data_IF_167351995267
#
_entry.id   IF_167351995267
#
_cell.length_a   1.000
_cell.length_b   1.000
_cell.length_c   1.000
_cell.angle_alpha   90.00
_cell.angle_beta   90.00
_cell.angle_gamma   90.00
#
_symmetry.space_group_name_H-M   'P 1'
#
loop_
_entity.id
_entity.type
_entity.pdbx_description
1 polymer ?
#
# COMPACT_ATOMS: atom_id res chain seq x y z
N UNK A 1 -9.76 -4.17 -17.89
CA UNK A 1 -8.27 -4.83 -17.15
C UNK A 1 -7.32 -3.84 -18.12
N UNK A 2 -7.26 -3.30 -19.33
CA UNK A 2 -6.02 -2.22 -20.24
C UNK A 2 -5.93 -1.31 -19.82
N UNK A 3 -7.31 -0.30 -19.60
CA UNK A 3 -7.44 1.06 -18.83
C UNK A 3 -6.79 1.03 -17.54
N UNK A 4 -7.20 0.08 -16.73
CA UNK A 4 -6.50 -0.14 -15.46
C UNK A 4 -5.29 0.06 -15.07
N UNK A 5 -4.66 -0.78 -16.03
CA UNK A 5 -2.96 -1.02 -16.33
C UNK A 5 -2.76 0.44 -16.56
N UNK A 6 -3.08 1.26 -17.33
CA UNK A 6 -3.10 2.70 -18.35
C UNK A 6 -3.06 3.54 -16.80
N UNK A 7 -3.76 3.22 -15.76
CA UNK A 7 -4.21 4.44 -14.90
C UNK A 7 -3.42 3.88 -13.86
N UNK A 8 -2.45 2.79 -13.23
CA UNK A 8 -1.48 2.27 -12.56
C UNK A 8 -0.17 2.75 -13.22
N UNK A 9 -0.37 2.69 -14.81
CA UNK A 9 1.07 3.17 -15.02
C UNK A 9 0.90 4.93 -15.32
N UNK A 10 -0.23 6.00 -14.93
CA UNK A 10 -0.08 6.97 -14.44
C UNK A 10 -0.14 7.07 -13.82
N UNK A 11 -0.45 6.65 -12.51
CA UNK A 11 -0.11 6.49 -10.98
C UNK A 11 1.66 6.24 -10.79
N UNK A 12 2.07 6.17 -11.56
CA UNK A 12 3.68 5.75 -11.67
C UNK A 12 3.97 4.29 -10.77
N UNK A 13 2.79 3.73 -11.15
CA UNK A 13 3.21 1.78 -9.83
C UNK A 13 3.50 1.39 -10.99
N UNK A 14 3.48 1.58 -12.02
CA UNK A 14 3.67 0.68 -13.23
C UNK A 14 4.86 1.08 -14.16
N UNK A 15 5.90 0.27 -14.65
CA UNK A 15 6.16 0.63 -15.94
C UNK A 15 5.63 0.11 -17.24
N UNK A 16 5.60 1.43 -18.21
CA UNK A 16 4.96 1.11 -19.39
C UNK A 16 5.00 -0.46 -20.07
N UNK A 17 6.42 -0.39 -20.14
CA UNK A 17 7.14 -1.43 -21.05
C UNK A 17 6.68 -2.81 -20.37
N UNK A 18 6.30 -3.14 -19.10
CA UNK A 18 5.61 -4.00 -18.44
C UNK A 18 4.30 -4.40 -19.00
N UNK A 19 3.30 -3.73 -19.41
CA UNK A 19 2.68 -3.87 -19.94
C UNK A 19 2.28 -4.48 -21.47
N UNK A 20 2.52 -6.05 -21.49
CA UNK A 20 2.11 -6.47 -22.70
C UNK A 20 0.32 -6.10 -23.31
N UNK A 21 0.22 -5.73 -24.16
CA UNK A 21 -1.19 -5.64 -25.06
C UNK A 21 -1.53 -7.13 -25.39
N UNK A 22 -2.63 -7.88 -25.76
CA UNK A 22 -2.72 -9.22 -26.28
C UNK A 22 -2.69 -8.37 -27.64
N UNK A 23 -3.19 -9.46 -29.14
CA UNK A 23 -3.28 -10.83 -28.86
C UNK A 23 -2.26 -11.30 -28.54
N UNK A 24 -2.18 -12.95 -27.52
CA UNK A 24 -1.15 -13.58 -27.14
C UNK A 24 -0.92 -14.63 -27.57
N UNK A 25 0.38 -15.05 -28.14
CA UNK A 25 0.31 -17.18 -28.91
C UNK A 25 -0.08 -17.81 -27.75
N UNK A 26 -1.32 -18.18 -27.54
CA UNK A 26 -1.76 -19.45 -27.11
C UNK A 26 -1.13 -20.59 -27.69
N UNK A 27 -0.28 -20.94 -28.30
CA UNK A 27 0.03 -22.37 -29.44
C UNK A 27 -0.08 -23.61 -28.67
N UNK A 28 1.00 -23.10 -27.50
CA UNK A 28 1.93 -23.93 -26.43
C UNK A 28 1.02 -24.64 -25.29
N UNK A 29 -0.22 -23.76 -24.81
CA UNK A 29 -1.31 -24.36 -23.95
C UNK A 29 -2.44 -25.00 -24.86
N UNK A 30 -2.50 -24.81 -26.34
CA UNK A 30 -3.80 -25.01 -26.67
C UNK A 30 -4.07 -26.80 -26.64
N UNK A 31 -2.98 -27.87 -26.40
CA UNK A 31 -3.31 -28.98 -25.85
C UNK A 31 -3.47 -29.13 -24.58
N UNK A 32 -3.60 -28.85 -23.35
CA UNK A 32 -3.63 -28.31 -22.65
C UNK A 32 -5.18 -27.81 -22.15
N UNK A 33 -5.56 -26.63 -23.03
CA UNK A 33 -7.30 -26.25 -22.81
C UNK A 33 -8.00 -27.37 -23.89
N UNK A 34 -7.74 -27.92 -24.51
CA UNK A 34 -8.30 -29.50 -25.51
C UNK A 34 -8.44 -30.33 -24.66
N UNK A 35 -7.17 -30.95 -23.88
CA UNK A 35 -7.38 -32.33 -22.18
C UNK A 35 -8.55 -31.70 -21.55
N UNK A 36 -9.03 -30.25 -21.40
CA UNK A 36 -9.78 -29.45 -20.00
C UNK A 36 -11.24 -29.32 -20.83
N UNK A 37 -11.26 -29.67 -21.66
CA UNK A 37 -12.50 -28.83 -22.50
C UNK A 37 -12.97 -27.93 -22.37
N UNK A 38 -11.44 -26.67 -22.24
CA UNK A 38 -12.23 -25.24 -21.87
C UNK A 38 -13.10 -24.66 -22.96
N UNK A 39 -13.88 -23.95 -23.21
CA UNK A 39 -14.50 -23.32 -24.02
C UNK A 39 -13.78 -22.30 -24.95
N UNK A 40 -13.80 -22.68 -26.12
CA UNK A 40 -13.20 -21.23 -27.02
C UNK A 40 -13.66 -20.00 -27.02
N UNK A 41 -14.36 -19.84 -26.25
CA UNK A 41 -14.97 -18.00 -25.61
C UNK A 41 -13.70 -17.72 -24.57
N UNK A 42 -13.68 -18.40 -24.05
CA UNK A 42 -12.58 -18.50 -22.40
C UNK A 42 -10.77 -18.41 -23.07
N UNK A 43 -10.76 -19.64 -23.97
CA UNK A 43 -9.31 -18.87 -24.65
C UNK A 43 -9.60 -17.83 -25.55
N UNK A 44 -10.14 -17.41 -26.23
CA UNK A 44 -10.29 -16.41 -26.95
C UNK A 44 -9.96 -15.43 -26.23
N UNK A 45 -10.56 -15.06 -24.42
CA UNK A 45 -10.60 -14.37 -23.70
C UNK A 45 -8.78 -13.87 -22.84
N UNK A 46 -8.47 -15.33 -22.60
CA UNK A 46 -7.23 -15.23 -22.32
C UNK A 46 -6.13 -14.73 -24.08
N UNK A 47 -6.40 -15.21 -25.07
CA UNK A 47 -5.75 -14.50 -26.16
C UNK A 47 -5.79 -12.89 -26.01
N UNK A 48 -6.86 -12.62 -25.49
CA UNK A 48 -6.97 -10.41 -25.62
C UNK A 48 -6.27 -9.81 -24.56
N UNK A 49 -6.62 -10.53 -23.29
CA UNK A 49 -6.39 -10.09 -22.10
C UNK A 49 -4.80 -9.47 -21.76
N UNK A 50 -4.50 -8.43 -21.32
CA UNK A 50 -3.84 -7.72 -21.54
C UNK A 50 -2.73 -7.95 -19.91
N UNK A 51 -1.69 -8.31 -19.98
CA UNK A 51 -0.67 -9.00 -19.25
C UNK A 51 0.41 -7.65 -18.89
N UNK A 52 1.17 -7.97 -17.75
CA UNK A 52 2.21 -7.50 -16.61
C UNK A 52 3.62 -8.32 -16.90
N UNK A 53 4.40 -8.03 -18.06
CA UNK A 53 5.84 -8.82 -17.89
C UNK A 53 6.43 -8.81 -16.09
N UNK A 54 6.59 -10.08 -16.17
CA UNK A 54 7.18 -10.33 -14.71
C UNK A 54 8.83 -9.62 -15.33
N UNK A 55 9.21 -8.27 -13.76
CA UNK A 55 10.03 -8.04 -14.62
C UNK A 55 11.90 -9.41 -13.81
N UNK A 56 12.86 -9.28 -14.65
CA UNK A 56 13.57 -10.17 -13.98
C UNK A 56 14.38 -9.88 -12.81
N UNK A 57 13.54 -10.59 -11.89
CA UNK A 57 14.85 -11.57 -10.62
C UNK A 57 15.02 -10.38 -9.29
N UNK A 58 13.84 -9.23 -9.09
CA UNK A 58 14.49 -8.48 -7.95
C UNK A 58 13.05 -7.78 -7.54
N UNK A 59 12.07 -7.57 -8.03
CA UNK A 59 10.70 -7.14 -6.74
C UNK A 59 9.90 -8.04 -6.49
N UNK A 60 9.25 -8.18 -5.21
CA UNK A 60 8.20 -7.56 -4.60
C UNK A 60 6.96 -6.73 -5.05
N UNK A 61 7.72 -6.54 -5.95
CA UNK A 61 6.73 -4.97 -6.63
C UNK A 61 4.77 -5.67 -7.07
N UNK A 62 4.04 -5.99 -5.81
CA UNK A 62 3.10 -6.96 -6.29
C UNK A 62 1.63 -6.02 -7.20
N UNK A 63 2.49 -5.93 -8.14
CA UNK A 63 0.88 -5.90 -9.18
C UNK A 63 0.20 -7.10 -9.54
N UNK A 64 -0.86 -6.68 -10.45
CA UNK A 64 -1.70 -7.40 -10.93
C UNK A 64 -1.45 -8.48 -11.82
N UNK A 65 -0.58 -9.40 -11.23
CA UNK A 65 -0.23 -10.46 -12.25
C UNK A 65 -1.09 -11.48 -12.70
N UNK A 66 -0.47 -11.72 -14.04
CA UNK A 66 -0.56 -13.11 -14.63
C UNK A 66 0.69 -12.72 -15.58
N UNK A 67 1.55 -13.70 -15.80
CA UNK A 67 2.84 -13.25 -16.63
C UNK A 67 3.62 -14.64 -16.30
N UNK A 68 4.18 -14.70 -15.24
CA UNK A 68 5.66 -15.36 -15.14
C UNK A 68 5.61 -16.65 -13.67
N UNK A 69 4.99 -16.39 -12.85
CA UNK A 69 4.61 -17.61 -11.91
C UNK A 69 3.75 -18.55 -11.98
N UNK A 70 4.64 -19.98 -12.28
CA UNK A 70 3.77 -21.34 -12.78
C UNK A 70 2.59 -21.01 -11.95
N UNK A 71 1.33 -21.42 -12.47
CA UNK A 71 0.17 -21.60 -11.22
C UNK A 71 0.56 -22.66 -9.91
N UNK A 72 1.49 -23.27 -10.25
CA UNK A 72 2.45 -23.91 -8.14
C UNK A 72 2.41 -22.61 -7.47
N UNK A 73 2.47 -21.54 -7.80
CA UNK A 73 2.61 -20.50 -6.70
C UNK A 73 1.62 -20.09 -5.24
N UNK A 74 0.69 -19.18 -6.82
CA UNK A 74 -0.60 -19.06 -6.15
C UNK A 74 -1.33 -20.59 -5.52
N UNK A 75 -0.90 -21.61 -5.79
CA UNK A 75 -1.27 -22.66 -5.31
C UNK A 75 -0.50 -23.02 -3.81
N UNK A 76 0.45 -22.51 -3.49
CA UNK A 76 1.56 -22.46 -2.18
C UNK A 76 -0.05 -23.04 -1.26
N UNK A 77 0.29 -24.21 -0.78
CA UNK A 77 -0.56 -24.88 0.37
C UNK A 77 -2.34 -25.25 0.31
N UNK A 78 -2.67 -25.10 -0.97
CA UNK A 78 -4.27 -25.45 -1.31
C UNK A 78 -3.91 -27.62 -1.39
N UNK A 79 -3.94 -28.00 -0.44
CA UNK A 79 -2.95 -29.43 -0.34
C UNK A 79 -4.46 -30.14 -1.28
N UNK A 80 -5.74 -29.69 -0.79
CA UNK A 80 -7.35 -30.67 -1.45
C UNK A 80 -7.71 -30.12 -2.71
N UNK A 81 -8.32 -31.08 -3.73
CA UNK A 81 -9.06 -30.74 -4.79
C UNK A 81 -9.93 -29.44 -4.62
N UNK A 82 -10.68 -29.60 -3.12
CA UNK A 82 -11.66 -28.60 -2.60
C UNK A 82 -11.04 -27.45 -2.72
N UNK A 83 -10.26 -27.36 -2.26
CA UNK A 83 -9.42 -25.59 -2.56
C UNK A 83 -8.76 -25.01 -3.99
N UNK A 84 -8.78 -26.04 -4.63
CA UNK A 84 -7.55 -25.93 -5.68
C UNK A 84 -8.89 -25.26 -6.63
N UNK A 85 -8.20 -23.87 -7.25
CA UNK A 85 -8.71 -22.94 -8.46
C UNK A 85 -8.81 -23.84 -9.80
N UNK A 86 -10.34 -23.59 -10.32
CA UNK A 86 -10.80 -24.14 -11.46
C UNK A 86 -10.13 -23.46 -12.64
N UNK A 87 -9.70 -24.47 -13.53
CA UNK A 87 -8.84 -24.03 -14.88
C UNK A 87 -9.77 -22.66 -15.50
N UNK A 88 -10.60 -22.63 -15.16
CA UNK A 88 -11.06 -21.62 -16.23
C UNK A 88 -11.45 -20.06 -14.94
N UNK A 89 -11.00 -20.06 -14.01
CA UNK A 89 -10.55 -19.01 -13.16
C UNK A 89 -9.19 -18.80 -13.30
N UNK A 90 -9.34 -17.14 -13.69
CA UNK A 90 -7.64 -16.35 -13.67
C UNK A 90 -7.77 -15.42 -12.41
N UNK A 91 -6.63 -15.66 -12.01
CA UNK A 91 -6.43 -14.73 -10.73
C UNK A 91 -6.18 -13.47 -11.77
N UNK A 92 -6.72 -12.00 -11.23
CA UNK A 92 -6.34 -10.72 -12.03
C UNK A 92 -5.18 -9.53 -11.39
N UNK A 93 -5.19 -10.31 -9.75
CA UNK A 93 -4.23 -9.54 -8.74
C UNK A 93 -3.48 -11.19 -8.37
N UNK A 94 -2.07 -10.52 -8.07
CA UNK A 94 -1.25 -11.49 -7.05
C UNK A 94 -1.65 -11.42 -5.80
N UNK A 95 -1.60 -12.57 -4.99
CA UNK A 95 -1.94 -12.71 -4.01
C UNK A 95 -0.73 -12.38 -2.85
N UNK A 96 -0.93 -11.68 -1.68
CA UNK A 96 -0.04 -11.01 -0.89
C UNK A 96 0.23 -9.29 -0.91
N UNK A 97 -1.15 -8.43 -1.27
CA UNK A 97 -0.53 -6.97 -1.61
C UNK A 97 -1.40 -6.00 -1.21
N UNK A 98 -2.92 -6.62 -1.49
CA UNK A 98 -4.23 -5.89 -1.31
C UNK A 98 -4.68 -6.40 -0.01
N UNK A 99 -4.31 -7.31 0.84
CA UNK A 99 -5.30 -8.61 1.78
C UNK A 99 -5.62 -8.89 0.89
N UNK A 100 -6.19 -8.83 -0.35
CA UNK A 100 -7.31 -9.24 -1.04
C UNK A 100 -6.24 -10.02 -2.47
N UNK A 101 -7.59 -10.45 -3.00
CA UNK A 101 -7.33 -11.10 -4.06
C UNK A 101 -8.01 -11.27 -5.47
N UNK A 102 -8.05 -10.60 -6.41
CA UNK A 102 -8.95 -9.94 -7.43
C UNK A 102 -9.36 -11.50 -8.31
N UNK A 103 -10.15 -12.48 -8.57
CA UNK A 103 -10.26 -13.18 -8.93
C UNK A 103 -11.61 -13.62 -10.23
N UNK A 104 -11.16 -13.47 -11.62
CA UNK A 104 -12.01 -13.32 -12.59
C UNK A 104 -12.52 -15.38 -13.19
N UNK A 105 -14.23 -15.47 -13.17
CA UNK A 105 -14.29 -16.40 -13.11
C UNK A 105 -14.62 -16.72 -14.83
N UNK A 106 -14.17 -17.15 -15.67
CA UNK A 106 -14.60 -17.18 -16.94
C UNK A 106 -15.68 -17.79 -17.56
N UNK A 107 -16.19 -18.76 -16.93
CA UNK A 107 -17.40 -19.54 -16.93
C UNK A 107 -18.81 -18.52 -16.58
N UNK A 108 -18.87 -18.11 -15.33
CA UNK A 108 -19.88 -17.50 -14.82
C UNK A 108 -19.76 -15.92 -15.30
N UNK A 109 -18.54 -15.55 -16.26
CA UNK A 109 -18.90 -13.65 -16.24
C UNK A 109 -18.49 -12.99 -15.04
N UNK A 110 -17.71 -13.35 -14.26
CA UNK A 110 -17.80 -12.50 -12.86
C UNK A 110 -16.23 -12.03 -12.17
N UNK A 111 -16.49 -11.36 -11.39
CA UNK A 111 -14.78 -11.21 -10.91
C UNK A 111 -15.21 -10.87 -9.43
N UNK A 112 -14.34 -11.58 -8.67
CA UNK A 112 -14.85 -11.72 -6.98
C UNK A 112 -13.32 -10.88 -6.31
N UNK A 113 -13.37 -10.61 -5.42
CA UNK A 113 -12.29 -9.72 -5.07
C UNK A 113 -12.34 -10.28 -3.21
N UNK A 114 -11.35 -11.13 -2.61
CA UNK A 114 -11.32 -11.63 -1.48
C UNK A 114 -10.24 -11.96 -0.54
N UNK A 115 -10.50 -11.42 0.55
CA UNK A 115 -9.31 -11.49 1.55
C UNK A 115 -8.62 -12.64 1.55
N UNK A 116 -7.40 -12.73 1.41
CA UNK A 116 -6.39 -13.87 1.98
C UNK A 116 -6.23 -14.34 2.81
N UNK A 117 -6.93 -13.91 4.26
CA UNK A 117 -6.73 -14.61 5.33
C UNK A 117 -8.46 -14.96 5.87
N UNK A 118 -9.14 -14.11 5.21
CA UNK A 118 -10.43 -14.54 5.80
C UNK A 118 -11.80 -14.54 4.32
N UNK A 119 -12.52 -15.86 4.22
CA UNK A 119 -13.67 -16.20 3.01
C UNK A 119 -14.63 -15.14 2.49
N UNK A 120 -14.49 -14.04 3.16
CA UNK A 120 -15.40 -13.05 2.59
C UNK A 120 -14.79 -12.00 1.22
N UNK A 121 -15.93 -11.48 1.01
CA UNK A 121 -15.79 -10.75 -0.18
C UNK A 121 -14.96 -9.07 0.14
N UNK A 122 -14.02 -8.52 -0.02
CA UNK A 122 -13.58 -7.44 -0.31
C UNK A 122 -13.91 -6.52 -1.02
N UNK A 123 -15.12 -6.70 -1.69
CA UNK A 123 -15.20 -5.81 -2.82
C UNK A 123 -16.36 -4.50 -2.24
N UNK A 124 -15.98 -3.47 -2.20
CA UNK A 124 -16.21 -2.04 -1.46
C UNK A 124 -17.72 -2.23 -1.89
N UNK A 125 -18.44 -2.99 -2.85
CA UNK A 125 -19.85 -2.58 -3.56
C UNK A 125 -20.86 -3.73 -2.19
N UNK A 126 -20.09 -4.90 -2.02
CA UNK A 126 -20.75 -5.77 -1.09
C UNK A 126 -20.40 -5.45 0.49
N UNK A 127 -19.33 -4.69 0.52
CA UNK A 127 -18.83 -4.36 2.41
C UNK A 127 -19.36 -3.16 2.57
N UNK A 128 -19.91 -2.32 1.84
CA UNK A 128 -20.42 -0.97 1.94
C UNK A 128 -21.84 -1.12 2.91
N UNK A 129 -21.62 -0.51 4.49
CA UNK A 129 -22.65 -0.53 5.14
C UNK A 129 -22.54 -2.18 6.01
N UNK A 130 -22.18 -2.83 5.02
CA UNK A 130 -22.18 -4.60 6.46
C UNK A 130 -20.59 -4.03 7.51
N UNK A 131 -21.07 -4.57 8.64
CA UNK A 131 -20.45 -4.14 9.44
C UNK A 131 -19.70 -6.13 9.45
N UNK A 132 -18.36 -5.79 9.44
CA UNK A 132 -17.24 -6.98 9.80
C UNK A 132 -16.72 -7.34 11.06
N UNK A 133 -16.60 -8.42 11.08
CA UNK A 133 -16.35 -9.11 12.80
C UNK A 133 -14.75 -9.56 12.37
N UNK A 134 -13.61 -8.66 12.86
CA UNK A 134 -12.17 -9.30 12.76
C UNK A 134 -11.97 -10.44 14.75
N UNK A 135 -11.57 -11.48 13.89
CA UNK A 135 -11.08 -12.42 15.09
C UNK A 135 -9.69 -12.84 14.96
N UNK A 136 -8.77 -12.10 16.07
CA UNK A 136 -7.63 -12.37 16.28
C UNK A 136 -7.12 -12.95 17.88
N UNK A 137 -7.85 -13.77 18.48
CA UNK A 137 -7.56 -14.10 19.74
C UNK A 137 -7.83 -13.65 21.04
N UNK A 138 -8.66 -12.54 21.40
CA UNK A 138 -9.30 -12.40 22.41
C UNK A 138 -10.33 -11.03 22.70
N UNK A 139 -10.30 -10.51 21.46
CA UNK A 139 -10.83 -8.82 21.63
C UNK A 139 -11.77 -9.21 20.28
N UNK A 140 -13.29 -9.13 19.89
CA UNK A 140 -13.36 -8.67 18.59
C UNK A 140 -13.80 -7.52 17.91
N UNK A 141 -12.97 -7.22 17.37
CA UNK A 141 -13.04 -5.72 16.87
C UNK A 141 -14.29 -5.96 15.79
N UNK A 142 -15.04 -4.96 15.53
CA UNK A 142 -16.20 -5.05 14.71
C UNK A 142 -15.85 -3.62 13.96
N UNK A 143 -16.07 -3.56 12.72
CA UNK A 143 -15.87 -2.42 11.95
C UNK A 143 -16.69 -2.06 11.02
N UNK A 144 -17.28 -0.73 10.89
CA UNK A 144 -18.59 -0.41 9.71
C UNK A 144 -17.63 0.16 8.34
N UNK A 145 -17.61 -0.71 7.04
CA UNK A 145 -16.99 0.46 6.03
C UNK A 145 -18.28 1.53 5.49
N UNK A 146 -17.51 2.73 5.82
CA UNK A 146 -18.40 3.33 4.82
C UNK A 146 -17.38 4.38 3.90
N UNK A 147 -17.73 3.87 2.46
CA UNK A 147 -16.94 4.66 1.50
C UNK A 147 -15.47 3.93 1.45
N UNK A 148 -15.29 3.07 1.46
CA UNK A 148 -14.08 2.23 1.68
C UNK A 148 -13.22 2.65 2.54
N UNK A 149 -13.89 3.36 3.84
CA UNK A 149 -13.08 3.50 5.06
C UNK A 149 -13.45 2.55 6.14
N UNK A 150 -12.94 1.41 6.64
CA UNK A 150 -12.99 0.70 7.71
C UNK A 150 -13.15 1.67 9.18
N UNK A 151 -14.28 1.90 9.29
CA UNK A 151 -14.50 2.50 11.40
C UNK A 151 -15.15 1.46 12.26
N UNK A 152 -13.51 1.36 13.10
CA UNK A 152 -14.20 0.60 14.05
C UNK A 152 -15.69 0.83 15.19
N UNK A 153 -16.25 -0.07 15.18
CA UNK A 153 -17.52 0.50 15.84
C UNK A 153 -18.09 -0.92 17.22
N UNK A 154 -18.43 -0.91 18.08
CA UNK A 154 -18.67 -1.67 19.32
C UNK A 154 -20.01 -2.55 18.87
N UNK A 155 -19.72 -3.95 19.35
CA UNK A 155 -20.51 -4.62 19.56
C UNK A 155 -21.86 -4.73 19.20
N UNK A 156 -22.63 -3.93 20.22
CA UNK A 156 -24.00 -3.17 20.60
C UNK A 156 -24.63 -2.52 18.42
N UNK A 157 -23.57 -2.24 18.22
CA UNK A 157 -24.03 -1.98 16.54
C UNK A 157 -24.41 -2.95 15.83
N UNK A 158 -22.69 -3.51 16.02
CA UNK A 158 -22.66 -4.90 15.40
C UNK A 158 -24.19 -5.99 15.36
N UNK A 159 -24.52 -6.09 16.86
CA UNK A 159 -25.81 -7.18 17.18
C UNK A 159 -27.08 -6.47 17.08
N UNK A 160 -27.20 -5.26 16.92
CA UNK A 160 -28.65 -3.90 16.24
C UNK A 160 -29.07 -4.65 14.78
N UNK A 161 -27.37 -4.35 14.09
CA UNK A 161 -27.02 -4.51 12.39
C UNK A 161 -27.58 -6.20 12.01
N UNK A 162 -27.08 -7.12 12.83
CA UNK A 162 -27.53 -8.39 12.92
C UNK A 162 -28.65 -8.86 12.74
N UNK A 163 -29.76 -8.00 14.21
CA UNK A 163 -30.68 -8.28 14.38
C UNK A 163 -31.40 -7.91 13.51
N UNK A 164 -31.64 -6.88 12.92
CA UNK A 164 -32.04 -5.55 11.74
C UNK A 164 -32.10 -6.60 10.56
N UNK A 165 -31.32 -7.19 10.22
CA UNK A 165 -30.95 -7.84 9.02
C UNK A 165 -31.76 -9.58 8.84
N UNK A 166 -32.73 -9.83 9.85
CA UNK A 166 -33.53 -10.77 10.03
C UNK A 166 -32.59 -12.24 9.41
N UNK A 167 -31.73 -12.39 9.99
CA UNK A 167 -30.64 -13.64 10.17
C UNK A 167 -31.62 -13.96 11.51
N UNK A 168 -32.72 -14.88 11.24
CA UNK A 168 -33.42 -15.69 12.19
C UNK A 168 -32.57 -16.62 12.77
N UNK A 169 -31.80 -16.35 13.31
CA UNK A 169 -30.51 -17.22 14.28
C UNK A 169 -31.70 -17.57 15.52
N UNK A 170 -32.57 -18.11 15.41
CA UNK A 170 -33.54 -19.37 15.94
C UNK A 170 -33.15 -20.38 16.66
N UNK A 171 -32.20 -20.03 17.49
CA UNK A 171 -31.33 -21.14 18.61
C UNK A 171 -31.95 -21.27 20.21
N UNK A 172 -32.57 -21.22 20.10
CA UNK A 172 -33.29 -21.58 21.60
C UNK A 172 -33.99 -22.93 21.28
N UNK A 173 -33.38 -24.14 21.64
CA UNK A 173 -33.64 -25.49 21.77
C UNK A 173 -32.84 -26.07 22.79
N UNK A 174 -33.44 -25.66 24.33
CA UNK A 174 -32.94 -27.04 25.39
C UNK A 174 -34.09 -27.99 24.79
N UNK A 175 -33.59 -29.53 24.57
CA UNK A 175 -34.25 -30.40 25.39
C UNK A 175 -33.11 -31.99 25.23
N UNK A 176 -32.33 -32.57 26.25
CA UNK A 176 -31.92 -33.97 26.41
C UNK A 176 -32.68 -34.89 25.74
N UNK A 177 -32.48 -35.50 24.55
CA UNK A 177 -32.75 -36.60 24.07
C UNK A 177 -31.81 -38.11 23.32
N UNK A 178 -31.32 -38.78 24.70
CA UNK A 178 -30.68 -39.88 24.21
C UNK A 178 -31.11 -40.37 22.91
N UNK A 179 -31.01 -40.35 21.63
CA UNK A 179 -31.44 -41.25 20.77
C UNK A 179 -30.42 -41.87 20.17
N UNK A 180 -29.84 -43.22 19.98
CA UNK A 180 -29.17 -43.61 19.30
C UNK A 180 -28.21 -43.77 17.91
N UNK A 181 -27.00 -43.90 17.56
CA UNK A 181 -26.15 -43.49 16.80
C UNK A 181 -26.69 -44.34 15.95
N UNK A 182 -27.32 -43.85 14.36
CA UNK A 182 -27.65 -44.20 13.22
C UNK A 182 -26.14 -43.52 12.23
N UNK A 183 -25.73 -44.38 12.04
CA UNK A 183 -24.09 -43.88 11.06
C UNK A 183 -24.80 -43.98 9.74
N UNK A 184 -25.90 -43.14 9.50
CA UNK A 184 -26.59 -42.54 7.58
C UNK A 184 -25.10 -41.94 6.94
N UNK A 185 -24.64 -42.67 6.46
CA UNK A 185 -24.16 -41.86 5.06
C UNK A 185 -23.53 -40.93 4.82
N UNK A 186 -22.05 -40.78 5.18
CA UNK A 186 -21.36 -40.21 4.47
C UNK A 186 -21.99 -40.27 2.69
N UNK A 187 -22.99 -39.01 2.29
CA UNK A 187 -23.62 -38.93 1.03
C UNK A 187 -21.84 -38.20 0.40
N UNK A 188 -20.99 -38.71 -0.44
CA UNK A 188 -20.19 -38.02 -0.96
C UNK A 188 -20.24 -36.98 -1.69
N UNK A 189 -19.98 -35.73 -0.42
CA UNK A 189 -19.96 -34.58 -1.06
C UNK A 189 -18.28 -33.92 -1.62
N UNK A 190 -18.41 -34.72 -2.55
CA UNK A 190 -16.81 -35.07 -3.92
C UNK A 190 -17.04 -33.82 -4.36
N UNK A 191 -17.84 -32.62 -4.89
CA UNK A 191 -17.89 -31.80 -5.85
C UNK A 191 -17.83 -30.28 -4.93
N UNK A 192 -18.09 -30.35 -3.52
CA UNK A 192 -17.78 -28.88 -2.85
C UNK A 192 -16.48 -27.88 -2.97
N UNK A 193 -16.89 -27.67 -3.90
CA UNK A 193 -14.90 -26.63 -4.35
C UNK A 193 -16.06 -25.32 -3.98
N UNK A 194 -14.70 -24.70 -2.82
CA UNK A 194 -15.00 -23.22 -2.58
C UNK A 194 -15.37 -22.09 -3.60
N UNK A 195 -15.01 -22.50 -4.41
CA UNK A 195 -15.05 -21.85 -5.98
C UNK A 195 -16.25 -21.82 -6.72
N UNK A 196 -16.66 -22.98 -6.44
CA UNK A 196 -17.77 -22.86 -7.63
C UNK A 196 -18.57 -21.96 -7.03
N UNK A 197 -19.10 -21.46 -6.04
CA UNK A 197 -19.97 -20.40 -5.15
C UNK A 197 -19.24 -19.09 -5.45
N UNK A 198 -18.29 -19.15 -5.83
CA UNK A 198 -17.64 -17.92 -5.57
C UNK A 198 -18.48 -16.63 -6.04
N UNK A 199 -18.41 -15.81 -4.29
CA UNK A 199 -18.78 -14.79 -4.58
C UNK A 199 -18.84 -13.75 -4.81
N UNK A 200 -18.52 -13.52 -6.43
CA UNK A 200 -18.48 -12.59 -7.69
C UNK A 200 -19.52 -11.87 -8.61
N UNK A 201 -19.19 -10.48 -8.80
CA UNK A 201 -20.18 -9.79 -9.34
C UNK A 201 -19.58 -9.93 -10.59
N UNK A 202 -20.94 -9.11 -11.78
CA UNK A 202 -20.91 -9.24 -13.50
C UNK A 202 -18.92 -8.20 -13.62
N UNK A 203 -18.08 -9.34 -14.43
CA UNK A 203 -17.22 -8.45 -14.13
C UNK A 203 -16.60 -7.01 -14.95
N UNK A 204 -17.40 -6.79 -15.39
CA UNK A 204 -17.63 -5.73 -16.40
C UNK A 204 -17.64 -4.57 -15.40
N UNK A 205 -19.01 -4.37 -14.24
CA UNK A 205 -18.42 -3.65 -13.25
C UNK A 205 -18.13 -3.55 -12.52
N UNK A 206 -17.46 -4.68 -11.92
CA UNK A 206 -16.60 -4.75 -11.19
C UNK A 206 -15.41 -3.83 -11.47
N UNK A 207 -14.86 -4.46 -12.94
CA UNK A 207 -13.76 -3.63 -13.18
C UNK A 207 -13.67 -2.26 -13.50
N UNK A 208 -15.03 -1.78 -13.53
CA UNK A 208 -15.69 -0.19 -14.24
C UNK A 208 -15.24 0.72 -12.67
N UNK A 209 -16.27 -0.13 -11.51
CA UNK A 209 -16.19 0.55 -10.22
C UNK A 209 -14.55 0.25 -9.46
N UNK A 210 -13.92 -0.66 -9.98
CA UNK A 210 -12.25 -0.77 -10.02
C UNK A 210 -11.44 0.66 -10.25
N UNK A 211 -11.68 1.07 -11.56
CA UNK A 211 -11.11 2.23 -12.32
C UNK A 211 -11.63 3.37 -11.18
N UNK A 212 -12.98 3.55 -11.08
CA UNK A 212 -13.55 4.55 -10.46
C UNK A 212 -13.07 4.78 -8.77
N UNK A 213 -12.83 3.35 -8.50
CA UNK A 213 -11.83 3.77 -7.12
C UNK A 213 -10.72 3.94 -7.39
N UNK A 214 -9.50 3.65 -8.30
CA UNK A 214 -8.15 4.29 -8.51
C UNK A 214 -8.36 6.23 -8.36
N UNK A 215 -9.00 6.61 -9.23
CA UNK A 215 -9.66 7.53 -9.77
C UNK A 215 -10.25 8.45 -8.78
N UNK A 216 -11.08 8.34 -7.84
CA UNK A 216 -11.33 9.06 -6.37
C UNK A 216 -10.05 8.59 -5.44
N UNK A 217 -9.26 7.85 -5.60
CA UNK A 217 -8.16 7.76 -4.74
C UNK A 217 -9.12 6.30 -3.70
N UNK A 218 -9.94 5.98 -3.49
CA UNK A 218 -10.52 4.92 -2.45
C UNK A 218 -9.49 4.04 -2.40
N UNK A 219 -9.01 3.56 -3.36
CA UNK A 219 -7.62 2.45 -3.54
C UNK A 219 -6.43 3.33 -3.84
N UNK A 220 -5.48 3.18 -3.51
CA UNK A 220 -3.78 3.15 -3.90
C UNK A 220 -3.11 2.21 -4.53
N UNK A 221 -2.41 2.54 -5.55
CA UNK A 221 -1.95 1.50 -5.60
C UNK A 221 -0.62 0.86 -4.66
N UNK A 222 -0.34 -0.22 -4.66
CA UNK A 222 0.95 -0.32 -3.15
C UNK A 222 -0.65 -1.23 -1.75
N UNK A 223 -0.02 -1.10 -0.88
CA UNK A 223 -0.76 -0.81 0.53
C UNK A 223 -0.76 -2.12 1.17
N UNK A 224 0.36 -3.07 0.65
CA UNK A 224 0.29 -4.47 1.39
C UNK A 224 1.40 -4.54 2.37
N UNK A 225 1.98 -5.87 3.13
CA UNK A 225 2.91 -6.07 3.59
C UNK A 225 4.21 -5.80 2.69
N UNK A 226 4.22 -6.21 1.68
CA UNK A 226 5.09 -6.04 0.25
C UNK A 226 5.43 -4.79 -0.37
N UNK A 227 4.02 -3.59 -0.06
CA UNK A 227 4.34 -2.71 -0.31
C UNK A 227 5.84 -1.72 0.39
N UNK A 228 6.92 -1.45 -0.80
CA UNK A 228 7.85 -0.58 -0.18
C UNK A 228 6.74 0.95 0.82
N UNK A 229 7.33 0.99 2.10
CA UNK A 229 7.15 2.18 2.44
C UNK A 229 7.00 3.65 1.43
N UNK A 230 7.41 3.42 0.17
CA UNK A 230 7.22 4.79 -0.63
C UNK A 230 5.59 4.56 -1.45
N UNK A 231 4.66 3.62 -0.69
CA UNK A 231 3.73 2.93 -1.70
C UNK A 231 2.81 2.94 -0.24
N UNK A 232 2.66 3.76 0.70
CA UNK A 232 1.95 3.87 2.12
C UNK A 232 0.96 4.73 1.69
N UNK A 233 -0.01 4.30 1.91
CA UNK A 233 -1.45 4.71 1.26
C UNK A 233 -1.37 6.32 2.00
N UNK A 234 -1.18 6.24 3.37
CA UNK A 234 -1.31 7.86 4.30
C UNK A 234 -0.42 8.49 3.60
N UNK A 235 0.57 8.18 3.12
CA UNK A 235 1.84 8.69 2.22
C UNK A 235 1.24 9.62 0.92
N UNK A 236 0.45 8.44 0.20
CA UNK A 236 0.71 8.48 -1.38
C UNK A 236 -0.77 9.12 -1.70
N UNK A 237 -1.70 9.03 -1.28
CA UNK A 237 -3.18 9.63 -1.53
C UNK A 237 -3.12 11.23 -1.21
N UNK A 238 -2.36 11.73 0.08
CA UNK A 238 -2.36 13.30 0.11
C UNK A 238 -0.96 13.39 -1.35
N UNK A 239 -0.30 13.43 -1.63
CA UNK A 239 0.78 13.10 -2.63
C UNK A 239 -0.34 13.35 -4.02
N UNK A 240 -0.89 12.31 -4.42
CA UNK A 240 -2.11 12.46 -5.52
C UNK A 240 -2.74 13.78 -5.65
N UNK A 241 -3.42 13.86 -4.59
CA UNK A 241 -4.26 15.22 -5.00
C UNK A 241 -3.21 16.39 -4.94
N UNK A 242 -1.98 16.63 -3.94
CA UNK A 242 -1.33 17.84 -4.38
C UNK A 242 -0.91 18.19 -5.70
N UNK A 243 -0.61 16.57 -6.37
CA UNK A 243 -0.05 17.21 -7.86
C UNK A 243 -1.27 16.41 -8.46
N UNK A 244 -2.16 16.93 -8.43
CA UNK A 244 -2.83 16.85 -10.15
C UNK A 244 -3.89 15.68 -10.09
N UNK A 245 -3.72 14.56 -9.49
CA UNK A 245 -4.51 13.34 -9.69
C UNK A 245 -6.21 13.65 -9.12
N UNK A 246 -7.06 13.09 -10.32
CA UNK A 246 -6.97 12.46 -11.55
C UNK A 246 -6.53 13.12 -13.00
N UNK A 247 -6.78 14.39 -12.79
CA UNK A 247 -6.66 14.61 -13.86
C UNK A 247 -5.44 14.79 -14.75
N UNK A 248 -5.55 15.54 -15.72
CA UNK A 248 -4.77 15.17 -17.39
C UNK A 248 -3.59 16.87 -16.67
N UNK A 249 -3.16 17.33 -15.58
CA UNK A 249 -2.63 18.32 -15.26
C UNK A 249 -1.85 17.45 -14.25
N UNK A 250 -1.66 16.30 -14.07
CA UNK A 250 -1.35 15.63 -13.16
C UNK A 250 0.31 15.57 -13.14
N UNK A 251 1.02 16.26 -12.67
CA UNK A 251 2.31 16.28 -12.32
C UNK A 251 3.41 15.33 -11.61
N UNK A 252 3.80 14.06 -12.77
CA UNK A 252 4.11 12.87 -11.76
C UNK A 252 5.79 13.41 -11.76
N UNK A 253 6.29 14.01 -12.23
CA UNK A 253 7.90 14.32 -11.77
C UNK A 253 7.73 15.28 -10.40
N UNK A 254 6.83 15.87 -9.87
CA UNK A 254 6.56 16.84 -8.92
C UNK A 254 6.36 15.49 -7.50
N UNK A 255 5.29 14.90 -8.15
CA UNK A 255 4.69 13.69 -7.00
C UNK A 255 6.18 12.91 -6.42
N UNK A 256 6.91 12.26 -7.89
CA UNK A 256 8.22 11.27 -7.16
C UNK A 256 9.29 12.33 -6.38
N UNK A 257 8.89 13.55 -6.38
CA UNK A 257 10.26 14.28 -5.99
C UNK A 257 9.56 14.38 -4.47
N UNK A 258 8.87 14.46 -4.53
CA UNK A 258 7.45 14.99 -3.16
C UNK A 258 7.83 13.74 -2.33
N UNK A 259 7.46 12.64 -2.83
CA UNK A 259 7.12 10.91 -2.49
C UNK A 259 8.86 11.21 -1.88
N UNK A 260 9.74 11.14 -2.79
CA UNK A 260 11.25 10.84 -2.28
C UNK A 260 11.79 11.64 -0.93
N UNK A 261 11.28 12.73 -1.12
CA UNK A 261 11.58 13.88 0.45
C UNK A 261 11.13 13.34 1.44
N UNK A 262 9.78 12.82 1.24
CA UNK A 262 8.69 12.94 2.81
C UNK A 262 9.37 11.65 3.22
N UNK A 263 9.69 10.11 2.07
CA UNK A 263 10.28 9.05 2.70
C UNK A 263 12.08 9.05 3.45
N UNK A 264 12.74 9.39 2.75
CA UNK A 264 13.98 10.20 3.61
C UNK A 264 13.78 11.36 4.92
N UNK A 265 12.44 12.17 4.83
CA UNK A 265 12.35 12.37 6.17
C UNK A 265 11.67 11.86 7.43
N UNK A 266 11.04 10.64 6.79
CA UNK A 266 10.98 9.68 7.83
C UNK A 266 12.05 9.08 7.95
N UNK A 267 12.67 8.40 7.44
CA UNK A 267 13.74 7.35 7.16
C UNK A 267 15.15 8.37 8.77
N UNK A 268 14.89 9.44 8.54
CA UNK A 268 16.01 10.43 9.20
C UNK A 268 14.95 10.97 10.81
N UNK A 269 13.98 10.93 10.66
CA UNK A 269 12.96 11.12 11.54
C UNK A 269 12.69 9.42 12.47
N UNK A 270 12.84 8.39 12.17
CA UNK A 270 12.80 7.10 12.77
C UNK A 270 13.98 6.84 13.04
N UNK A 271 14.96 7.09 12.36
CA UNK A 271 16.78 6.72 13.12
C UNK A 271 16.82 8.02 13.94
N UNK A 272 16.15 9.04 14.27
CA UNK A 272 16.62 10.04 15.79
C UNK A 272 15.47 9.35 16.47
N UNK A 273 14.68 8.56 16.29
CA UNK A 273 13.58 8.29 17.76
C UNK A 273 14.63 7.09 18.09
N UNK A 274 14.45 5.80 17.02
CA UNK A 274 15.70 5.06 17.42
C UNK A 274 16.83 5.65 18.35
N UNK A 275 17.73 6.40 18.28
CA UNK A 275 18.34 7.17 19.04
C UNK A 275 18.02 7.65 19.81
N UNK A 276 17.19 8.12 20.22
CA UNK A 276 16.65 9.29 21.38
C UNK A 276 16.38 8.08 22.53
N UNK A 277 15.34 6.86 22.07
CA UNK A 277 15.34 5.84 22.81
C UNK A 277 16.18 4.61 23.24
N UNK A 278 17.33 4.91 22.67
CA UNK A 278 18.32 3.90 22.80
C UNK A 278 19.05 5.08 24.03
N UNK A 279 19.22 6.51 23.60
CA UNK A 279 20.25 7.07 24.71
C UNK A 279 19.83 6.85 26.26
N UNK A 280 18.73 6.78 27.11
CA UNK A 280 18.58 6.31 28.34
C UNK A 280 19.43 5.30 28.82
N UNK A 281 19.18 3.95 27.54
CA UNK A 281 19.98 2.82 27.94
C UNK A 281 21.46 2.71 27.80
N UNK A 282 22.07 3.78 27.24
CA UNK A 282 22.90 3.95 26.62
C UNK A 282 23.62 4.94 28.05
N UNK A 283 23.40 5.64 28.43
CA UNK A 283 23.81 6.80 29.63
C UNK A 283 23.82 5.66 31.12
N UNK A 284 22.42 4.86 30.63
CA UNK A 284 22.91 3.76 32.15
C UNK A 284 24.47 2.67 31.72
N UNK A 285 24.02 2.66 30.75
CA UNK A 285 25.59 1.25 30.30
C UNK A 285 26.69 2.05 30.71
N UNK A 286 26.71 3.86 30.12
CA UNK A 286 28.17 4.42 30.46
C UNK A 286 28.35 4.45 32.24
N UNK A 287 27.28 4.75 32.68
CA UNK A 287 27.28 4.64 34.25
C UNK A 287 27.51 3.83 35.18
N UNK A 288 27.47 2.65 34.62
CA UNK A 288 27.85 1.29 35.19
C UNK A 288 29.12 1.16 34.81
N UNK A 289 29.91 1.81 33.38
CA UNK A 289 31.26 1.09 32.93
C UNK A 289 32.21 1.36 34.56
N UNK A 290 33.08 0.38 34.59
CA UNK A 290 34.00 0.18 35.65
C UNK A 290 35.34 0.48 35.40
N UNK A 291 35.26 0.55 34.18
CA UNK A 291 37.22 0.70 33.39
C UNK A 291 36.82 1.51 32.68
N UNK A 292 37.98 2.34 32.27
CA UNK A 292 38.49 3.59 31.17
C UNK A 292 38.44 2.80 29.82
N UNK A 293 38.81 1.28 29.48
CA UNK A 293 38.85 0.68 28.40
C UNK A 293 36.80 0.68 28.25
N UNK A 294 36.19 -0.16 29.15
CA UNK A 294 34.56 -0.17 28.92
C UNK A 294 34.10 0.99 28.47
N UNK A 295 34.28 2.63 29.06
CA UNK A 295 34.23 3.71 28.74
C UNK A 295 34.56 4.13 27.48
N UNK A 296 35.66 3.75 26.87
CA UNK A 296 36.00 3.85 25.81
C UNK A 296 35.60 3.22 24.56
N UNK A 297 35.23 1.83 24.70
CA UNK A 297 34.61 1.00 24.30
C UNK A 297 33.22 1.70 24.07
N UNK A 298 32.41 2.24 24.51
CA UNK A 298 31.49 2.46 24.76
C UNK A 298 31.16 3.68 23.84
N UNK A 299 31.70 4.52 24.32
CA UNK A 299 31.99 6.18 23.60
C UNK A 299 32.87 5.86 22.34
N UNK A 300 33.40 5.03 21.66
CA UNK A 300 33.73 4.64 20.40
C UNK A 300 32.55 3.60 19.58
N UNK A 301 31.68 3.26 19.71
CA UNK A 301 30.89 2.77 19.50
C UNK A 301 29.71 3.97 19.08
N UNK A 302 29.65 4.35 19.84
CA UNK A 302 28.97 5.65 19.86
C UNK A 302 29.59 7.07 18.53
N UNK A 303 30.68 6.91 18.32
CA UNK A 303 31.57 7.37 17.35
C UNK A 303 31.11 6.65 16.40
N UNK A 304 31.50 5.63 16.00
CA UNK A 304 31.30 4.91 14.85
C UNK A 304 29.57 4.70 14.67
N UNK A 305 29.16 5.31 14.87
CA UNK A 305 27.46 5.62 14.15
C UNK A 305 27.83 7.14 13.71
N UNK A 306 28.61 8.06 14.07
CA UNK A 306 29.25 9.32 13.87
C UNK A 306 30.54 9.52 12.68
N UNK A 307 30.99 8.22 12.20
CA UNK A 307 32.17 8.33 11.74
C UNK A 307 32.42 7.36 10.13
N UNK A 308 31.18 8.45 9.50
CA UNK A 308 31.50 8.92 7.96
C UNK A 308 32.74 9.84 8.35
N UNK A 309 32.80 10.54 9.08
CA UNK A 309 33.87 11.55 9.15
C UNK A 309 35.37 11.18 9.61
N UNK A 310 35.90 9.99 9.98
CA UNK A 310 37.24 9.62 9.88
C UNK A 310 37.66 8.84 9.04
N UNK A 311 36.75 8.13 8.13
CA UNK A 311 36.93 7.76 7.01
C UNK A 311 37.62 8.60 6.13
N UNK A 312 37.41 10.09 5.90
CA UNK A 312 38.24 10.89 5.16
C UNK A 312 39.44 11.70 6.00
N UNK A 313 40.19 11.11 6.90
CA UNK A 313 41.51 11.53 6.87
C UNK A 313 41.18 12.72 7.75
N UNK A 314 40.36 13.36 8.14
CA UNK A 314 40.69 14.97 9.04
C UNK A 314 41.11 14.41 10.51
N UNK A 315 42.06 15.96 10.69
CA UNK A 315 42.74 16.23 11.84
C UNK A 315 41.55 16.53 12.88
N UNK A 316 42.01 16.84 14.10
CA UNK A 316 41.34 17.00 15.36
C UNK A 316 40.57 18.47 15.24
N UNK A 317 41.46 19.66 14.89
CA UNK A 317 40.89 20.87 14.86
C UNK A 317 39.77 21.06 13.42
N UNK A 318 39.88 19.95 12.89
CA UNK A 318 39.35 20.05 11.33
C UNK A 318 37.83 19.34 11.98
N UNK A 319 38.00 18.38 12.55
CA UNK A 319 36.99 16.94 13.26
C UNK A 319 36.19 18.17 14.04
N UNK A 320 36.96 19.46 14.89
CA UNK A 320 36.13 19.80 15.41
C UNK A 320 35.49 20.95 15.28
N UNK A 321 35.80 21.53 13.74
CA UNK A 321 35.01 22.53 12.36
C UNK A 321 33.80 21.29 11.99
N UNK A 322 33.87 20.69 11.77
CA UNK A 322 33.08 19.79 11.28
C UNK A 322 32.17 19.55 12.61
N UNK A 323 32.52 19.28 13.49
CA UNK A 323 31.06 18.71 13.84
C UNK A 323 30.17 20.47 14.61
N UNK A 324 31.05 21.39 14.95
CA UNK A 324 30.63 22.91 14.68
C UNK A 324 29.72 22.94 13.41
N UNK A 325 29.99 22.76 12.60
CA UNK A 325 29.30 23.34 11.14
C UNK A 325 28.24 22.30 10.95
N UNK A 326 28.00 20.81 11.31
CA UNK A 326 26.92 19.29 11.83
C UNK A 326 26.25 20.33 13.07
N UNK A 327 26.58 20.49 13.71
CA UNK A 327 25.75 21.51 14.87
C UNK A 327 24.90 22.44 14.27
N UNK A 328 25.38 23.56 13.55
CA UNK A 328 25.06 24.74 13.08
C UNK A 328 23.71 24.16 11.82
N UNK A 329 24.47 23.60 11.03
CA UNK A 329 23.67 22.80 10.21
C UNK A 329 22.29 21.88 10.70
N UNK A 330 22.15 21.57 11.86
CA UNK A 330 21.35 20.83 12.49
C UNK A 330 20.26 21.90 13.19
N UNK A 331 20.66 22.71 14.15
CA UNK A 331 20.39 23.81 15.03
C UNK A 331 19.52 24.75 13.48
N UNK A 332 19.99 24.51 12.46
CA UNK A 332 19.31 25.35 11.18
C UNK A 332 18.27 24.62 10.77
N UNK A 333 18.14 23.28 10.34
CA UNK A 333 17.26 22.38 10.15
C UNK A 333 15.95 21.97 11.24
N UNK A 334 16.75 21.83 12.38
CA UNK A 334 15.45 22.34 13.31
C UNK A 334 15.01 23.22 13.53
N UNK A 335 15.39 24.47 13.57
CA UNK A 335 14.83 25.76 13.30
C UNK A 335 14.17 25.77 11.83
N UNK A 336 14.12 25.30 10.88
CA UNK A 336 13.36 25.33 9.87
C UNK A 336 12.75 24.53 9.99
N UNK A 337 12.01 23.18 10.71
CA UNK A 337 11.22 22.33 11.20
C UNK A 337 10.55 23.28 11.60
N UNK A 338 10.92 23.43 13.08
CA UNK A 338 10.36 24.39 13.94
C UNK A 338 9.13 25.24 13.19
N UNK A 339 9.73 26.46 12.61
CA UNK A 339 9.31 27.19 11.35
C UNK A 339 8.20 27.00 10.56
N UNK A 340 8.18 25.59 10.41
CA UNK A 340 7.14 24.96 8.78
C UNK A 340 5.92 24.01 9.65
N UNK A 341 6.12 23.87 11.21
CA UNK A 341 5.61 23.19 12.09
C UNK A 341 4.50 24.62 12.58
N UNK A 342 5.21 25.78 12.69
CA UNK A 342 4.00 26.91 13.35
C UNK A 342 3.33 27.43 11.99
N UNK A 343 3.76 27.41 11.40
CA UNK A 343 3.46 27.50 9.68
C UNK A 343 1.87 26.44 9.45
N UNK A 344 2.60 25.35 9.98
CA UNK A 344 1.14 23.97 9.24
C UNK A 344 0.18 24.29 10.27
N UNK A 345 0.75 25.00 11.59
CA UNK A 345 -0.37 25.10 12.57
C UNK A 345 -0.98 26.38 12.58
N UNK A 346 -0.98 27.51 11.89
CA UNK A 346 -1.09 28.72 11.75
C UNK A 346 -2.44 28.26 10.52
N UNK A 347 -2.15 27.68 9.40
CA UNK A 347 -2.68 26.75 8.59
C UNK A 347 -3.62 26.22 8.67
N UNK A 348 -3.92 25.39 9.76
CA UNK A 348 -4.67 24.68 10.38
C UNK A 348 -6.20 25.47 11.20
N UNK A 349 -5.35 26.34 12.40
CA UNK A 349 -5.98 27.19 13.00
C UNK A 349 -6.60 28.67 11.99
N UNK A 350 -6.33 28.81 10.98
CA UNK A 350 -7.03 30.04 9.80
C UNK A 350 -8.23 28.61 9.24
N UNK A 351 -7.84 27.18 8.79
CA UNK A 351 -8.80 26.69 8.10
C UNK A 351 -10.22 26.62 9.06
N UNK A 352 -9.90 26.16 10.34
CA UNK A 352 -10.80 26.24 11.29
C UNK A 352 -11.93 27.72 11.52
N UNK A 353 -11.61 28.50 11.09
CA UNK A 353 -11.95 29.97 10.94
C UNK A 353 -13.00 30.12 9.18
N UNK A 354 -12.78 29.47 8.65
CA UNK A 354 -13.77 29.20 7.25
C UNK A 354 -15.00 28.64 7.68
N UNK A 355 -16.15 29.20 7.23
CA UNK A 355 -17.35 28.65 7.44
C UNK A 355 -17.54 27.47 6.26
N UNK A 356 -18.41 26.61 6.75
CA UNK A 356 -18.62 25.23 6.06
C UNK A 356 -18.75 24.88 5.00
N UNK A 357 -18.62 25.85 3.96
CA UNK A 357 -19.52 26.09 2.55
C UNK A 357 -18.55 26.47 1.36
N UNK A 358 -17.09 27.07 1.95
CA UNK A 358 -15.68 27.75 1.04
C UNK A 358 -14.75 26.92 0.33
N UNK A 359 -15.45 26.03 -0.30
CA UNK A 359 -14.55 25.07 -1.12
C UNK A 359 -13.73 26.15 -2.46
N UNK A 360 -13.96 27.33 -2.63
CA UNK A 360 -13.51 28.03 -3.40
C UNK A 360 -12.19 29.32 -3.14
N UNK A 361 -12.02 29.50 -1.61
CA UNK A 361 -11.05 29.89 -0.89
C UNK A 361 -9.79 28.80 -0.51
N UNK A 362 -10.10 27.47 -0.60
CA UNK A 362 -9.04 26.50 -0.98
C UNK A 362 -8.18 26.41 -1.90
N UNK A 363 -8.91 26.71 -3.62
CA UNK A 363 -7.84 26.81 -4.36
C UNK A 363 -6.93 28.21 -4.11
N UNK A 364 -7.30 29.47 -3.61
CA UNK A 364 -6.65 30.79 -3.88
C UNK A 364 -5.69 30.75 -3.24
N UNK A 365 -5.93 30.19 -1.90
CA UNK A 365 -4.53 30.18 -0.75
C UNK A 365 -3.62 29.44 -1.60
N UNK A 366 -3.39 28.87 -2.09
CA UNK A 366 -2.16 27.67 -2.99
C UNK A 366 -1.62 28.46 -4.06
N UNK A 367 -1.89 29.47 -4.47
CA UNK A 367 -1.61 30.08 -5.83
C UNK A 367 -0.21 31.01 -5.09
N UNK A 368 -0.11 31.54 -4.70
CA UNK A 368 1.00 32.77 -3.89
C UNK A 368 2.25 31.66 -4.04
N UNK A 369 2.42 30.74 -3.67
CA UNK A 369 3.41 29.81 -3.27
C UNK A 369 3.97 29.04 -4.73
N UNK A 370 3.48 29.33 -5.81
CA UNK A 370 4.48 29.42 -7.09
C UNK A 370 5.00 30.71 -7.85
N UNK A 371 4.87 31.52 -6.94
CA UNK A 371 4.93 32.60 -8.16
C UNK A 371 6.83 33.22 -7.10
N UNK A 372 6.84 32.73 -6.01
CA UNK A 372 8.30 33.26 -5.02
C UNK A 372 9.06 32.33 -5.19
N UNK A 373 9.22 30.73 -5.90
CA UNK A 373 10.22 29.97 -6.10
C UNK A 373 10.90 30.41 -7.51
N UNK A 374 10.25 30.72 -8.65
CA UNK A 374 10.80 31.41 -9.78
C UNK A 374 10.90 32.51 -10.28
N UNK A 375 11.55 33.83 -9.54
CA UNK A 375 11.89 34.91 -9.51
C UNK A 375 13.49 35.33 -8.63
N UNK A 376 14.26 34.09 -8.60
CA UNK A 376 15.83 34.68 -8.84
C UNK A 376 16.43 34.44 -10.01
N UNK A 377 17.25 36.14 -10.35
CA UNK A 377 17.81 36.28 -11.54
C UNK A 377 19.47 34.98 -11.51
N UNK A 378 19.56 34.45 -12.41
CA UNK A 378 20.90 33.34 -12.29
C UNK A 378 21.83 34.44 -12.62
N UNK A 379 22.72 35.18 -11.19
CA UNK A 379 23.54 36.08 -11.85
C UNK A 379 24.63 34.81 -12.33
N UNK A 380 25.59 35.72 -13.42
CA UNK A 380 26.32 34.38 -14.00
C UNK A 380 27.80 34.81 -13.22
N UNK A 381 28.45 33.80 -12.67
CA UNK A 381 29.25 33.50 -12.03
C UNK A 381 30.52 34.18 -12.38
N UNK A 382 30.95 34.31 -14.36
CA UNK A 382 32.20 34.77 -14.60
C UNK A 382 32.48 36.35 -14.72
N UNK A 383 31.72 36.91 -14.07
CA UNK A 383 31.46 38.49 -14.51
C UNK A 383 31.88 39.25 -12.82
N UNK A 384 33.36 38.78 -12.31
CA UNK A 384 33.94 39.89 -11.92
C UNK A 384 35.53 39.26 -11.42
N UNK A 385 36.31 38.98 -12.55
CA UNK A 385 37.92 39.19 -12.54
C UNK A 385 38.43 40.57 -13.43
N UNK A 386 38.43 41.37 -11.99
CA UNK A 386 39.42 42.45 -12.24
C UNK A 386 40.43 42.38 -12.12
N UNK A 387 41.80 43.02 -13.93
CA UNK A 387 43.04 42.40 -14.20
C UNK A 387 43.84 42.82 -13.26
N UNK A 388 44.39 41.50 -13.01
CA UNK A 388 46.06 41.46 -12.50
C UNK A 388 47.27 41.98 -13.36
N UNK A 389 47.73 42.54 -13.69
CA UNK A 389 48.81 42.88 -14.40
C UNK A 389 50.28 43.85 -13.89
N UNK A 390 51.04 43.01 -14.13
CA UNK A 390 52.47 43.09 -13.16
C UNK A 390 52.66 42.68 -12.29
#
# INVERSE_FOLDING_TARGET
>A
MLELYHILVRMLYLEPEWIQAGPHDLGALMPLYESLNIDSSIIYLYHILPYVKTPPSDWDRNVFLWGATSPTSATRTLDTPEEMMRPWMTPLSAMGNHQCVILYDAKRHVVGIFDQLYPGSYDHNKTEGVIQGYLPGTEHMYFICKDGIETPCDVFEWEKYVNEQGTDSDSDGEEDGEEEADSDADEEDEDKNIWNEMEGRPARRVLRDIVRWYHELRETPGGGENAGAEWDHDLVRPLYRKHGWPGEDFDADAFLVDQKIRLIGFDIAESERKRALAMPKWQEKLAEAKTIDEEWLLSTTLSSYSRASVALGLSEPETARAYRAVTEDFERRTAIIKDSEEEMTGIQEWMKQLPDGTCEARGLALEPFLHQSLARPLTDPNKERPDRAI
#
